data_IF_772235311673
#
_entry.id   IF_772235311673
#
_cell.length_a   1.000
_cell.length_b   1.000
_cell.length_c   1.000
_cell.angle_alpha   90.00
_cell.angle_beta   90.00
_cell.angle_gamma   90.00
#
_symmetry.space_group_name_H-M   'P 1'
#
loop_
_entity.id
_entity.type
_entity.pdbx_description
1 polymer ?
#
# COMPACT_ATOMS: atom_id res chain seq x y z
N UNK A 1 -57.69 -35.25 -50.99
CA UNK A 1 -57.61 -34.65 -49.64
C UNK A 1 -56.54 -34.50 -48.67
N UNK A 2 -55.13 -35.64 -48.90
CA UNK A 2 -53.99 -36.20 -47.62
C UNK A 2 -53.42 -35.03 -47.59
N UNK A 3 -53.00 -34.39 -49.21
CA UNK A 3 -52.06 -32.97 -49.48
C UNK A 3 -52.55 -31.49 -48.51
N UNK A 4 -53.99 -31.47 -48.64
CA UNK A 4 -54.51 -30.18 -47.99
C UNK A 4 -54.24 -30.39 -46.90
N UNK A 5 -54.46 -31.38 -45.68
CA UNK A 5 -54.47 -31.69 -44.19
C UNK A 5 -53.47 -31.33 -43.84
N UNK A 6 -52.37 -31.73 -44.42
CA UNK A 6 -50.60 -31.61 -44.40
C UNK A 6 -50.18 -30.17 -45.00
N UNK A 7 -50.51 -29.58 -45.25
CA UNK A 7 -50.36 -27.89 -45.33
C UNK A 7 -51.08 -27.10 -44.07
N UNK A 8 -52.21 -27.37 -43.97
CA UNK A 8 -53.63 -26.52 -42.66
C UNK A 8 -52.83 -26.98 -41.80
N UNK A 9 -51.87 -28.60 -41.60
CA UNK A 9 -51.17 -28.77 -40.06
C UNK A 9 -50.01 -27.37 -40.20
N UNK A 10 -49.19 -27.83 -41.26
CA UNK A 10 -48.09 -27.06 -40.93
C UNK A 10 -47.89 -25.75 -40.96
N UNK A 11 -49.48 -25.12 -41.66
CA UNK A 11 -49.92 -23.72 -41.21
C UNK A 11 -50.40 -23.21 -40.23
N UNK A 12 -51.09 -23.98 -39.26
CA UNK A 12 -51.33 -24.02 -38.01
C UNK A 12 -49.86 -24.02 -37.15
N UNK A 13 -48.99 -25.05 -37.53
CA UNK A 13 -47.61 -25.39 -36.34
C UNK A 13 -47.33 -24.10 -36.41
N UNK A 14 -46.36 -23.37 -38.30
CA UNK A 14 -45.99 -21.75 -38.28
C UNK A 14 -46.66 -20.98 -37.13
N UNK A 15 -47.66 -20.83 -37.23
CA UNK A 15 -48.91 -20.25 -36.34
C UNK A 15 -48.57 -20.38 -34.86
N UNK A 16 -48.65 -21.25 -34.69
CA UNK A 16 -48.53 -21.19 -32.94
C UNK A 16 -47.08 -21.55 -32.36
N UNK A 17 -46.26 -21.46 -33.70
CA UNK A 17 -44.51 -20.65 -33.16
C UNK A 17 -44.43 -19.74 -33.24
N UNK A 18 -44.89 -18.96 -34.17
CA UNK A 18 -44.98 -17.49 -34.03
C UNK A 18 -45.82 -16.64 -32.66
N UNK A 19 -46.39 -17.30 -31.73
CA UNK A 19 -47.34 -16.91 -31.00
C UNK A 19 -46.29 -17.13 -29.81
N UNK A 20 -45.28 -17.72 -29.77
CA UNK A 20 -44.53 -18.27 -28.57
C UNK A 20 -42.85 -17.19 -28.56
N UNK A 21 -42.94 -16.15 -29.56
CA UNK A 21 -42.01 -15.19 -29.19
C UNK A 21 -42.85 -14.23 -28.14
N UNK A 22 -43.70 -14.08 -27.89
CA UNK A 22 -43.43 -13.21 -26.57
C UNK A 22 -42.15 -13.10 -25.62
N UNK A 23 -41.26 -12.78 -25.76
CA UNK A 23 -40.64 -12.50 -24.65
C UNK A 23 -40.71 -11.33 -24.21
N UNK A 24 -41.18 -12.12 -22.67
CA UNK A 24 -41.12 -11.21 -21.48
C UNK A 24 -40.14 -10.54 -21.54
N UNK A 25 -40.80 -9.03 -22.05
CA UNK A 25 -39.70 -8.30 -21.77
C UNK A 25 -39.33 -8.00 -19.81
N UNK A 26 -38.83 -8.59 -19.29
CA UNK A 26 -38.80 -8.37 -18.25
C UNK A 26 -38.27 -7.09 -18.32
N UNK A 27 -38.12 -5.81 -18.11
CA UNK A 27 -37.66 -4.61 -17.98
C UNK A 27 -37.34 -4.83 -16.58
N UNK A 28 -36.76 -5.29 -16.00
CA UNK A 28 -36.17 -5.59 -14.97
C UNK A 28 -35.55 -4.05 -14.55
N UNK A 29 -36.15 -3.27 -14.49
CA UNK A 29 -35.40 -2.17 -14.39
C UNK A 29 -33.94 -3.01 -12.93
N UNK A 30 -32.82 -2.42 -12.64
CA UNK A 30 -32.16 -2.61 -11.36
C UNK A 30 -32.91 -1.53 -10.20
N UNK A 31 -33.84 -2.29 -9.34
CA UNK A 31 -34.04 -1.64 -8.44
C UNK A 31 -32.52 -1.05 -7.43
N UNK A 32 -32.30 -0.04 -7.72
CA UNK A 32 -31.30 0.90 -7.22
C UNK A 32 -31.68 0.48 -5.51
N UNK A 33 -31.19 -0.41 -5.23
CA UNK A 33 -31.43 -0.80 -3.88
C UNK A 33 -30.28 0.37 -2.79
N UNK A 34 -30.45 1.26 -2.72
CA UNK A 34 -30.26 2.49 -1.79
C UNK A 34 -30.36 1.50 -0.25
N UNK A 35 -29.18 0.55 -0.08
CA UNK A 35 -29.07 0.71 0.85
C UNK A 35 -28.49 1.52 1.83
N UNK A 36 -29.09 2.14 2.79
CA UNK A 36 -28.84 3.88 3.43
C UNK A 36 -27.57 3.38 3.92
N UNK A 37 -26.57 3.67 3.43
CA UNK A 37 -25.16 3.99 4.27
C UNK A 37 -25.64 4.30 5.48
N UNK A 38 -24.70 4.33 6.84
CA UNK A 38 -24.37 4.79 7.84
C UNK A 38 -24.90 5.60 7.96
N UNK A 39 -24.23 7.44 6.93
CA UNK A 39 -24.10 8.47 6.88
C UNK A 39 -25.21 8.85 6.17
N UNK A 40 -26.43 8.35 5.63
CA UNK A 40 -27.82 8.72 5.72
C UNK A 40 -28.96 7.72 6.47
N UNK A 41 -28.33 7.15 7.53
CA UNK A 41 -29.20 6.36 8.40
C UNK A 41 -28.90 7.60 9.66
N UNK A 42 -28.14 8.15 10.29
CA UNK A 42 -27.95 9.01 11.16
C UNK A 42 -26.92 10.24 10.83
N UNK A 43 -26.96 10.94 10.02
CA UNK A 43 -26.08 12.33 9.70
C UNK A 43 -25.48 12.48 10.43
N UNK A 44 -26.51 13.50 12.00
CA UNK A 44 -25.79 14.19 12.88
C UNK A 44 -24.38 13.16 13.24
N UNK A 45 -24.94 11.71 13.88
CA UNK A 45 -24.44 11.07 14.57
C UNK A 45 -23.11 10.56 13.65
N UNK A 46 -23.15 10.62 12.87
CA UNK A 46 -21.87 10.33 11.52
C UNK A 46 -20.90 11.24 11.64
N UNK A 47 -21.56 12.23 11.85
CA UNK A 47 -20.46 13.51 11.32
C UNK A 47 -19.68 13.71 12.71
N UNK A 48 -20.28 13.45 14.33
CA UNK A 48 -19.81 13.16 15.47
C UNK A 48 -18.81 12.89 15.27
N UNK A 49 -19.03 11.09 14.79
CA UNK A 49 -17.93 9.91 14.84
C UNK A 49 -16.69 10.46 13.99
N UNK A 50 -17.01 11.22 12.64
CA UNK A 50 -16.18 11.76 12.09
C UNK A 50 -14.76 13.34 12.83
N UNK A 51 -15.44 13.41 13.45
CA UNK A 51 -15.16 14.63 14.21
C UNK A 51 -14.16 14.18 14.86
N UNK A 52 -14.83 12.82 15.71
CA UNK A 52 -13.66 12.77 16.98
C UNK A 52 -12.81 11.60 16.46
N UNK A 53 -12.75 11.43 15.39
CA UNK A 53 -11.72 10.09 14.44
C UNK A 53 -10.53 11.39 13.88
N UNK A 54 -10.87 12.68 13.81
CA UNK A 54 -10.06 13.37 13.37
C UNK A 54 -9.08 14.11 14.43
N UNK A 55 -10.00 14.30 15.58
CA UNK A 55 -9.74 14.90 16.77
C UNK A 55 -8.36 13.97 17.30
N UNK A 56 -9.13 11.86 17.27
CA UNK A 56 -7.97 10.96 17.78
C UNK A 56 -6.66 10.87 17.08
N UNK A 57 -6.92 11.45 15.64
CA UNK A 57 -5.58 11.60 14.72
C UNK A 57 -5.07 12.50 14.86
N UNK A 58 -5.14 13.70 15.17
CA UNK A 58 -4.57 14.85 15.47
C UNK A 58 -3.54 14.81 17.06
N UNK A 59 -4.40 13.92 17.53
CA UNK A 59 -3.85 13.52 19.17
C UNK A 59 -2.37 12.55 19.28
N UNK A 60 -2.13 12.24 20.18
CA UNK A 60 -0.56 11.92 20.30
C UNK A 60 -1.13 10.00 20.30
N UNK A 61 -1.13 9.26 19.10
CA UNK A 61 -1.32 7.92 19.22
C UNK A 61 -0.30 7.09 18.14
N UNK A 62 -0.40 5.64 18.48
CA UNK A 62 0.46 4.99 17.51
C UNK A 62 -0.10 4.90 16.45
N UNK A 63 0.64 5.21 15.20
CA UNK A 63 0.45 5.47 14.13
C UNK A 63 0.50 3.99 13.32
N UNK A 64 -0.22 4.04 12.07
CA UNK A 64 -0.50 2.98 11.35
C UNK A 64 -0.42 2.97 10.25
N UNK A 65 0.48 2.19 9.13
CA UNK A 65 0.50 2.16 7.84
C UNK A 65 0.12 1.10 7.63
N UNK A 66 -0.65 1.34 6.16
CA UNK A 66 -1.11 -0.24 5.26
C UNK A 66 -0.59 0.05 3.71
N UNK A 67 0.03 -0.92 3.16
CA UNK A 67 0.02 -0.91 2.04
C UNK A 67 -0.85 -1.59 1.01
N UNK A 68 -1.52 -1.00 0.00
CA UNK A 68 -2.61 -1.32 -0.11
C UNK A 68 -2.12 -1.35 -2.12
N UNK A 69 -2.77 -2.50 -2.13
CA UNK A 69 -2.40 -2.94 -3.70
C UNK A 69 -3.79 -2.52 -4.58
N UNK A 70 -3.71 -1.06 -5.48
CA UNK A 70 -4.50 -0.37 -6.44
C UNK A 70 -4.66 -0.86 -7.88
N UNK A 71 -3.83 -2.52 -7.85
CA UNK A 71 -3.87 -3.04 -9.58
C UNK A 71 -5.11 -2.94 -10.40
N UNK A 72 -6.06 -3.28 -9.07
CA UNK A 72 -7.72 -3.75 -10.18
C UNK A 72 -8.23 -2.43 -10.17
N UNK A 73 -8.50 -1.92 -11.64
CA UNK A 73 -8.86 -0.18 -12.30
C UNK A 73 -9.96 -0.39 -11.90
N UNK A 74 -10.91 -1.44 -11.98
CA UNK A 74 -12.27 -1.56 -12.16
C UNK A 74 -12.83 -3.05 -11.35
N UNK A 75 -13.00 -2.22 -9.10
CA UNK A 75 -12.81 -3.04 -8.84
C UNK A 75 -13.90 -3.94 -8.92
N UNK A 76 -13.87 -5.52 -8.28
CA UNK A 76 -14.86 -6.47 -8.54
C UNK A 76 -15.63 -6.41 -7.25
N UNK A 77 -14.71 -6.00 -5.82
CA UNK A 77 -15.26 -5.93 -4.41
C UNK A 77 -14.65 -5.11 -4.00
N UNK A 78 -15.80 -4.66 -2.89
CA UNK A 78 -15.65 -3.21 -1.61
C UNK A 78 -13.79 -3.20 -1.49
N UNK A 79 -13.41 -4.69 -1.15
CA UNK A 79 -12.20 -4.74 -0.75
C UNK A 79 -10.97 -4.00 -1.91
N UNK A 80 -11.31 -4.12 -3.04
CA UNK A 80 -10.32 -3.37 -4.10
C UNK A 80 -10.67 -1.69 -3.54
N UNK A 81 -11.23 -0.85 -3.00
CA UNK A 81 -11.41 0.48 -3.28
C UNK A 81 -10.47 1.23 -1.97
N UNK A 82 -10.47 2.37 -2.29
CA UNK A 82 -9.55 2.98 -1.47
C UNK A 82 -10.70 2.99 0.13
N UNK A 83 -11.40 3.71 -0.36
CA UNK A 83 -12.86 3.93 1.19
C UNK A 83 -12.85 2.88 2.08
N UNK A 84 -12.45 1.86 1.19
CA UNK A 84 -12.68 0.53 2.79
C UNK A 84 -12.21 0.32 3.39
N UNK A 85 -10.63 1.01 3.12
CA UNK A 85 -9.57 1.06 4.46
C UNK A 85 -10.29 1.18 5.46
N UNK A 86 -10.41 0.17 6.78
CA UNK A 86 -9.96 1.04 8.08
C UNK A 86 -9.85 2.97 8.84
N UNK A 87 -11.02 3.00 9.32
CA UNK A 87 -11.16 4.39 9.43
C UNK A 87 -9.74 5.12 10.06
N UNK A 88 -9.39 4.39 10.88
CA UNK A 88 -8.49 4.36 12.39
C UNK A 88 -7.24 4.40 11.67
N UNK A 89 -6.67 3.81 9.97
CA UNK A 89 -5.92 3.97 9.52
C UNK A 89 -5.24 5.49 9.33
N UNK A 90 -4.07 5.49 8.96
CA UNK A 90 -3.32 6.59 9.30
C UNK A 90 -2.77 7.05 7.99
N UNK A 91 -1.60 6.41 7.23
CA UNK A 91 -1.23 6.18 6.33
C UNK A 91 -1.82 5.07 5.26
N UNK A 92 -1.97 5.38 4.11
CA UNK A 92 -2.18 4.21 2.84
C UNK A 92 -1.33 4.70 1.91
N UNK A 93 -0.77 3.29 2.00
CA UNK A 93 0.58 3.73 0.87
C UNK A 93 0.26 2.60 -0.37
N UNK A 94 -0.06 3.52 -1.90
CA UNK A 94 -0.38 3.15 -2.97
C UNK A 94 0.59 2.31 -3.27
N UNK A 95 0.78 1.00 -3.85
CA UNK A 95 1.25 0.08 -4.58
C UNK A 95 1.67 0.36 -5.75
N UNK A 96 0.81 1.17 -6.82
CA UNK A 96 0.73 1.17 -7.67
C UNK A 96 0.18 3.07 -8.34
N UNK A 97 1.03 3.84 -7.44
CA UNK A 97 0.86 5.06 -8.12
C UNK A 97 1.09 6.35 -8.65
N UNK A 98 1.13 5.42 -9.79
CA UNK A 98 0.54 5.85 -11.40
C UNK A 98 -0.49 5.38 -12.26
N UNK A 99 -0.93 6.32 -13.27
CA UNK A 99 -2.11 6.08 -13.72
C UNK A 99 -3.59 5.83 -12.77
N UNK A 100 -3.63 7.31 -11.78
CA UNK A 100 -5.06 6.62 -11.12
C UNK A 100 -5.58 6.96 -11.79
N UNK A 101 -6.86 6.46 -11.72
CA UNK A 101 -8.39 7.11 -12.15
C UNK A 101 -9.29 7.86 -11.21
N UNK A 102 -10.51 8.15 -12.04
CA UNK A 102 -10.84 9.66 -11.23
C UNK A 102 -11.73 8.60 -9.83
N UNK A 103 -12.26 7.62 -9.78
CA UNK A 103 -12.98 6.98 -8.83
C UNK A 103 -11.38 7.16 -7.66
N UNK A 104 -10.29 6.23 -7.84
CA UNK A 104 -8.98 5.95 -6.98
C UNK A 104 -8.54 7.79 -6.56
N UNK A 105 -8.50 9.01 -7.20
CA UNK A 105 -8.95 10.46 -7.28
C UNK A 105 -9.40 10.97 -6.36
N UNK A 106 -10.99 10.47 -6.14
CA UNK A 106 -12.13 10.93 -5.47
C UNK A 106 -11.83 9.93 -4.35
N UNK A 107 -11.76 8.70 -4.06
CA UNK A 107 -11.55 8.24 -3.17
C UNK A 107 -10.83 8.71 -1.99
N UNK A 108 -9.35 8.69 -2.34
CA UNK A 108 -8.48 9.26 -1.81
C UNK A 108 -8.55 10.81 -0.85
N UNK A 109 -9.30 11.83 -2.36
CA UNK A 109 -9.98 12.96 -1.32
C UNK A 109 -10.89 12.69 -0.20
N UNK A 110 -11.54 11.80 -0.50
CA UNK A 110 -12.54 11.62 0.45
C UNK A 110 -12.55 11.26 2.21
N UNK A 111 -11.11 9.92 1.62
CA UNK A 111 -10.58 9.48 3.04
C UNK A 111 -9.81 10.68 3.68
N UNK A 112 -9.12 11.45 3.32
CA UNK A 112 -8.59 12.34 3.68
C UNK A 112 -9.28 13.29 4.43
N UNK A 113 -10.35 13.99 3.25
CA UNK A 113 -11.00 15.32 4.30
C UNK A 113 -12.17 14.60 5.26
N UNK A 114 -12.74 13.37 4.64
CA UNK A 114 -13.35 13.09 5.97
C UNK A 114 -12.71 12.27 7.04
N UNK A 115 -11.69 10.85 7.07
CA UNK A 115 -11.51 10.37 8.29
C UNK A 115 -9.82 10.95 8.46
N UNK A 116 -8.86 11.97 7.73
CA UNK A 116 -7.86 12.17 8.20
C UNK A 116 -7.10 11.33 7.80
N UNK A 117 -7.48 10.06 6.72
CA UNK A 117 -6.39 9.18 6.03
C UNK A 117 -5.43 9.57 5.00
N UNK A 118 -4.01 10.23 5.37
CA UNK A 118 -2.95 10.51 4.17
C UNK A 118 -2.79 9.45 3.48
N UNK A 119 -2.49 9.62 1.94
CA UNK A 119 -2.06 8.99 0.60
C UNK A 119 -0.57 8.91 1.05
N UNK A 120 0.34 7.77 0.34
CA UNK A 120 1.81 7.92 0.34
C UNK A 120 1.74 7.32 -0.95
N UNK A 121 2.94 6.92 -1.64
CA UNK A 121 3.67 5.77 -2.36
C UNK A 121 4.91 5.61 -1.94
N UNK A 122 5.51 4.31 -2.38
CA UNK A 122 6.51 3.90 -2.38
C UNK A 122 7.39 4.42 -3.87
N UNK A 123 8.75 4.47 -3.47
CA UNK A 123 9.56 4.84 -4.34
C UNK A 123 10.98 3.55 -3.77
N UNK A 124 11.14 2.51 -4.45
CA UNK A 124 11.88 1.53 -4.27
C UNK A 124 13.18 1.20 -5.18
N UNK A 125 14.09 1.89 -4.51
CA UNK A 125 15.36 1.49 -5.26
C UNK A 125 16.08 0.15 -6.28
N UNK A 126 15.34 -1.22 -5.40
CA UNK A 126 15.60 -2.22 -5.96
C UNK A 126 14.70 -2.14 -7.13
N UNK A 127 13.37 -1.93 -7.07
CA UNK A 127 12.62 -1.76 -8.23
C UNK A 127 12.88 -0.91 -9.27
N UNK A 128 13.30 -0.28 -9.23
CA UNK A 128 13.93 0.63 -10.24
C UNK A 128 15.43 0.17 -10.61
N UNK A 129 15.99 -0.69 -9.85
CA UNK A 129 17.50 -1.43 -10.31
C UNK A 129 16.60 -2.82 -11.24
N UNK A 130 15.86 -3.09 -10.62
CA UNK A 130 15.17 -4.30 -11.86
C UNK A 130 14.36 -3.70 -12.87
N UNK A 131 13.89 -2.82 -12.87
CA UNK A 131 13.03 -1.95 -14.09
C UNK A 131 14.09 -1.84 -14.92
N UNK A 132 15.32 -1.18 -14.45
CA UNK A 132 16.53 -0.80 -15.20
C UNK A 132 17.08 -2.13 -16.34
N UNK A 133 17.26 -3.31 -15.51
CA UNK A 133 17.90 -4.77 -15.57
C UNK A 133 17.23 -5.03 -16.73
N UNK A 134 15.87 -5.52 -16.47
CA UNK A 134 14.70 -5.57 -17.27
C UNK A 134 15.01 -4.78 -18.64
N UNK A 135 14.88 -3.41 -18.60
CA UNK A 135 15.00 -2.49 -19.70
C UNK A 135 16.27 -3.10 -20.79
N UNK A 136 17.03 -3.20 -20.57
CA UNK A 136 18.36 -3.56 -20.36
C UNK A 136 18.26 -5.29 -21.50
N UNK A 137 18.24 -5.81 -21.07
CA UNK A 137 17.78 -7.09 -20.86
C UNK A 137 16.79 -6.91 -22.34
N UNK A 138 15.81 -6.37 -22.63
CA UNK A 138 14.57 -6.19 -23.52
C UNK A 138 15.76 -5.64 -25.10
N UNK A 139 16.38 -4.98 -24.62
CA UNK A 139 17.10 -3.78 -25.29
C UNK A 139 18.18 -5.05 -26.54
N UNK A 140 18.60 -6.33 -25.14
CA UNK A 140 19.64 -6.85 -25.79
C UNK A 140 19.23 -8.30 -26.77
N UNK A 141 18.02 -8.32 -25.93
CA UNK A 141 17.21 -9.58 -26.94
C UNK A 141 16.26 -9.35 -28.22
N UNK A 142 16.18 -7.48 -28.06
CA UNK A 142 16.02 -7.34 -29.57
C UNK A 142 16.76 -7.24 -30.93
N UNK A 143 16.09 -8.07 -32.03
CA UNK A 143 17.12 -8.60 -33.15
C UNK A 143 17.21 -7.19 -34.02
N UNK A 144 16.81 -6.28 -33.81
CA UNK A 144 16.14 -5.12 -34.36
C UNK A 144 17.61 -4.35 -33.78
N UNK A 145 18.19 -4.45 -32.27
CA UNK A 145 19.38 -4.12 -32.20
C UNK A 145 20.51 -4.40 -31.99
N UNK A 146 20.92 -5.46 -32.92
CA UNK A 146 22.05 -6.18 -32.83
C UNK A 146 23.00 -5.63 -33.24
N UNK A 147 24.12 -5.41 -32.60
CA UNK A 147 25.33 -4.84 -32.40
C UNK A 147 25.32 -3.48 -31.95
N UNK A 148 24.24 -3.05 -31.68
CA UNK A 148 24.16 -1.92 -30.96
C UNK A 148 24.63 -1.73 -29.35
N UNK A 149 24.82 -0.59 -28.40
CA UNK A 149 25.12 -0.74 -27.50
C UNK A 149 23.90 -0.26 -26.63
N UNK A 150 23.72 -0.47 -25.11
CA UNK A 150 22.90 -0.25 -24.23
C UNK A 150 23.69 1.18 -23.61
N UNK A 151 23.27 2.14 -24.33
CA UNK A 151 24.33 3.45 -23.89
C UNK A 151 23.35 3.93 -22.31
N UNK A 152 22.46 4.21 -21.98
CA UNK A 152 21.54 4.57 -20.74
C UNK A 152 22.71 3.74 -19.43
N UNK A 153 23.22 4.35 -18.70
CA UNK A 153 23.98 3.99 -17.64
C UNK A 153 22.89 4.27 -16.36
N UNK A 154 22.87 3.63 -15.31
CA UNK A 154 21.81 3.26 -13.99
C UNK A 154 21.94 4.69 -13.37
N UNK A 155 22.92 5.46 -13.65
CA UNK A 155 22.89 6.65 -12.22
C UNK A 155 21.83 7.88 -13.27
N UNK A 156 21.57 8.04 -14.74
CA UNK A 156 21.17 8.53 -15.22
C UNK A 156 19.58 8.25 -15.35
N UNK A 157 19.49 6.78 -14.98
CA UNK A 157 18.40 6.35 -15.31
C UNK A 157 17.64 6.41 -13.80
N UNK A 158 18.62 6.21 -12.54
CA UNK A 158 17.69 6.44 -11.26
C UNK A 158 17.62 7.75 -11.08
N UNK A 159 18.20 8.58 -11.76
CA UNK A 159 17.87 10.32 -11.44
C UNK A 159 16.63 10.85 -11.94
N UNK A 160 16.25 10.13 -13.33
CA UNK A 160 15.23 10.31 -14.18
C UNK A 160 14.37 9.30 -13.38
N UNK A 161 13.78 8.38 -13.54
CA UNK A 161 12.94 7.65 -12.20
C UNK A 161 12.40 8.27 -10.65
N UNK A 162 13.33 7.96 -10.29
CA UNK A 162 13.19 9.37 -8.76
C UNK A 162 12.39 10.57 -9.15
N UNK A 163 12.91 11.38 -9.88
CA UNK A 163 12.81 12.49 -10.17
C UNK A 163 11.06 12.73 -10.86
N UNK A 164 10.98 11.41 -11.78
CA UNK A 164 9.40 11.47 -12.45
C UNK A 164 8.54 11.20 -11.21
N UNK A 165 9.18 10.04 -9.96
CA UNK A 165 8.16 9.39 -9.10
C UNK A 165 7.47 10.35 -8.52
N UNK A 166 8.86 11.54 -7.53
CA UNK A 166 8.54 12.37 -6.62
C UNK A 166 7.79 13.33 -7.53
N UNK A 167 7.50 13.91 -8.54
CA UNK A 167 6.21 14.40 -9.49
C UNK A 167 4.85 13.96 -9.16
N UNK A 168 4.10 12.68 -9.22
CA UNK A 168 3.77 12.29 -8.43
C UNK A 168 2.74 12.66 -7.19
N UNK A 169 3.75 13.52 -6.82
CA UNK A 169 2.62 13.85 -5.30
C UNK A 169 2.06 15.60 -5.64
N UNK A 170 3.05 15.80 -6.51
CA UNK A 170 1.51 17.06 -7.22
C UNK A 170 0.62 16.93 -8.29
N UNK A 171 0.90 15.86 -9.18
CA UNK A 171 0.13 15.63 -9.88
C UNK A 171 -0.92 14.56 -9.55
N UNK A 172 -0.75 13.84 -8.49
CA UNK A 172 -2.09 13.04 -8.26
C UNK A 172 -1.85 13.53 -6.74
N UNK A 173 -1.67 14.72 -6.16
CA UNK A 173 -2.11 15.14 -4.76
C UNK A 173 -2.01 14.10 -3.66
N UNK A 174 -0.93 13.45 -3.68
CA UNK A 174 -0.59 12.39 -2.65
C UNK A 174 0.39 13.22 -1.50
N UNK A 175 0.06 12.81 -0.04
CA UNK A 175 0.46 13.47 1.12
C UNK A 175 2.38 13.27 1.04
N UNK A 176 2.40 12.72 0.71
CA UNK A 176 4.23 12.17 0.86
C UNK A 176 4.31 11.15 -0.21
N UNK A 177 5.67 10.37 0.35
CA UNK A 177 6.61 9.57 -0.32
C UNK A 177 7.10 8.47 0.85
N UNK A 178 6.93 6.74 0.86
CA UNK A 178 7.76 6.16 1.71
C UNK A 178 9.37 5.76 0.45
N UNK A 179 10.41 6.60 1.12
CA UNK A 179 11.75 6.15 0.23
C UNK A 179 12.20 4.85 0.56
N UNK A 180 12.45 3.83 -0.05
CA UNK A 180 13.06 2.86 0.25
C UNK A 180 14.07 1.80 -0.47
N UNK A 181 15.17 2.01 0.59
CA UNK A 181 16.50 1.62 0.26
C UNK A 181 17.32 0.43 1.38
N UNK A 182 17.84 -0.64 0.90
CA UNK A 182 18.24 -1.80 1.45
C UNK A 182 19.63 -1.43 0.92
N UNK A 183 20.52 -0.80 2.01
CA UNK A 183 21.98 -0.44 2.17
C UNK A 183 22.42 -1.67 2.59
N UNK A 184 23.49 -2.42 1.93
CA UNK A 184 24.25 -3.41 2.50
C UNK A 184 24.89 -3.00 3.34
N UNK A 185 25.60 -4.13 4.17
CA UNK A 185 26.50 -4.07 5.31
C UNK A 185 27.80 -4.15 4.42
N UNK A 186 28.62 -3.21 4.50
CA UNK A 186 29.84 -2.63 4.25
C UNK A 186 30.91 -3.51 4.59
N UNK A 187 30.72 -4.46 5.44
CA UNK A 187 32.10 -4.98 6.59
C UNK A 187 32.84 -5.80 5.41
N UNK A 188 32.28 -6.51 4.11
CA UNK A 188 32.79 -7.67 3.32
C UNK A 188 33.15 -6.75 2.02
N UNK A 189 32.67 -5.57 2.04
CA UNK A 189 32.72 -5.04 0.13
C UNK A 189 34.41 -4.51 0.09
N UNK A 190 35.01 -4.40 -1.13
CA UNK A 190 36.08 -3.57 -1.51
C UNK A 190 35.68 -2.40 -1.54
N UNK A 191 36.48 -1.37 -1.39
CA UNK A 191 36.60 -0.05 -1.63
C UNK A 191 36.01 0.48 -2.79
N UNK A 192 36.13 -0.33 -4.01
CA UNK A 192 35.28 0.16 -4.90
C UNK A 192 33.95 -0.02 -4.65
N UNK A 193 33.33 -1.16 -3.85
CA UNK A 193 32.01 -1.30 -3.99
C UNK A 193 31.42 -0.75 -3.21
N UNK A 194 31.88 -0.32 -2.00
CA UNK A 194 31.82 0.75 -0.98
C UNK A 194 31.81 2.24 -1.62
N UNK A 195 32.67 3.16 -2.68
CA UNK A 195 32.11 4.02 -3.28
C UNK A 195 31.02 3.66 -4.14
N UNK A 196 31.20 2.60 -4.97
CA UNK A 196 29.94 2.77 -5.69
C UNK A 196 28.25 2.45 -5.36
N UNK A 197 28.52 2.11 -3.72
CA UNK A 197 27.14 1.61 -2.88
C UNK A 197 26.46 3.36 -2.86
N UNK A 198 27.83 4.15 -2.10
CA UNK A 198 28.13 5.46 -1.43
C UNK A 198 27.51 6.43 -2.85
N UNK A 199 28.25 6.57 -3.80
CA UNK A 199 27.54 7.28 -4.77
C UNK A 199 26.09 6.90 -5.19
N UNK A 200 25.56 6.08 -5.61
CA UNK A 200 24.10 5.45 -5.65
C UNK A 200 23.00 5.85 -4.56
N UNK A 201 23.30 6.07 -3.49
CA UNK A 201 23.25 6.42 -1.73
C UNK A 201 23.04 7.55 -2.08
N UNK A 202 23.70 8.54 -2.51
CA UNK A 202 24.14 10.06 -2.05
C UNK A 202 23.12 10.57 -3.68
N UNK A 203 22.53 9.70 -4.58
CA UNK A 203 21.97 10.10 -5.83
C UNK A 203 20.54 9.92 -5.42
N UNK A 204 20.64 8.53 -4.71
CA UNK A 204 18.78 8.21 -4.44
C UNK A 204 18.20 9.28 -3.38
N UNK A 205 19.08 8.88 -2.03
CA UNK A 205 18.60 9.84 -0.53
C UNK A 205 18.94 11.46 -0.94
N UNK A 206 20.01 11.81 -1.55
CA UNK A 206 20.13 13.30 -2.06
C UNK A 206 19.32 13.98 -2.72
N UNK A 207 18.18 13.42 -3.32
CA UNK A 207 17.24 13.77 -4.31
C UNK A 207 15.81 13.55 -2.86
N UNK A 208 15.70 12.89 -2.34
CA UNK A 208 14.99 12.96 -1.49
C UNK A 208 15.24 13.89 -0.58
N UNK A 209 16.22 14.31 0.32
CA UNK A 209 16.54 15.39 0.81
C UNK A 209 16.20 16.90 -0.19
N UNK A 210 16.34 16.76 -0.90
CA UNK A 210 16.09 18.11 -1.85
C UNK A 210 14.77 18.37 -2.11
N UNK A 211 14.13 17.66 -2.29
CA UNK A 211 13.08 17.34 -2.21
C UNK A 211 12.34 17.69 -1.32
N UNK A 212 12.11 17.05 -0.60
CA UNK A 212 11.60 17.16 1.17
C UNK A 212 11.93 19.05 1.41
N UNK A 213 13.00 19.40 1.45
CA UNK A 213 13.24 20.26 2.07
C UNK A 213 12.59 21.46 0.62
N UNK A 214 12.35 21.18 -0.35
CA UNK A 214 10.94 22.18 -1.02
C UNK A 214 10.11 21.68 -0.98
N UNK A 215 9.64 20.25 -0.11
CA UNK A 215 8.60 20.12 0.18
C UNK A 215 8.18 20.32 1.43
N UNK A 216 8.35 20.50 2.38
CA UNK A 216 8.08 20.51 3.97
C UNK A 216 6.91 20.03 4.37
N UNK A 217 5.71 20.34 3.76
CA UNK A 217 4.74 20.25 4.12
C UNK A 217 3.73 18.53 4.01
N UNK A 218 4.69 17.51 2.96
CA UNK A 218 4.92 16.72 2.70
C UNK A 218 5.55 15.45 3.38
N UNK A 219 5.12 14.63 3.97
CA UNK A 219 5.35 13.29 4.69
C UNK A 219 6.54 12.92 3.08
N UNK A 220 7.85 12.00 4.59
CA UNK A 220 8.87 11.74 3.98
C UNK A 220 9.10 10.39 4.94
N UNK A 221 8.77 9.27 4.54
CA UNK A 221 9.30 7.97 5.35
C UNK A 221 10.78 7.61 4.58
N UNK A 222 11.18 7.16 5.21
CA UNK A 222 12.55 5.55 4.81
C UNK A 222 12.39 4.54 5.03
N UNK A 223 12.03 3.76 4.17
CA UNK A 223 11.79 2.51 4.57
C UNK A 223 13.42 1.17 4.68
N UNK A 224 14.00 0.93 5.35
CA UNK A 224 15.34 -0.23 4.83
C UNK A 224 16.08 -0.33 5.95
N UNK A 225 17.52 -0.51 5.76
CA UNK A 225 18.76 -0.87 6.69
C UNK A 225 18.97 0.42 7.26
N UNK A 226 18.76 1.18 8.23
CA UNK A 226 19.42 2.55 8.45
C UNK A 226 20.55 2.51 9.09
N UNK A 227 21.11 1.50 9.64
CA UNK A 227 22.53 1.09 10.15
C UNK A 227 23.62 1.16 8.67
N UNK A 228 23.42 1.00 7.81
CA UNK A 228 24.03 1.01 6.71
C UNK A 228 24.43 2.47 6.12
N UNK A 229 23.12 3.03 5.85
CA UNK A 229 23.22 4.29 5.19
C UNK A 229 24.81 5.29 5.52
N UNK A 230 25.37 5.30 4.63
CA UNK A 230 26.42 6.53 5.12
C UNK A 230 26.01 7.87 5.61
N UNK A 231 25.07 8.66 4.90
CA UNK A 231 24.39 10.15 5.11
C UNK A 231 23.44 10.12 6.12
N UNK A 232 23.66 9.94 7.00
CA UNK A 232 22.48 9.40 8.33
C UNK A 232 21.58 10.80 8.48
N UNK A 233 22.30 11.89 7.51
CA UNK A 233 21.41 13.51 8.08
C UNK A 233 19.94 13.50 7.18
N UNK A 234 19.69 12.51 6.25
CA UNK A 234 18.30 12.06 5.64
C UNK A 234 17.31 11.64 6.93
N UNK A 235 17.31 11.35 7.96
CA UNK A 235 16.83 10.83 8.77
C UNK A 235 16.35 12.00 9.71
N UNK A 236 17.08 13.02 10.22
CA UNK A 236 16.73 14.12 10.15
C UNK A 236 15.03 14.80 9.65
N UNK A 237 15.07 14.54 8.15
CA UNK A 237 14.05 14.89 7.56
C UNK A 237 12.84 13.92 7.45
N UNK A 238 13.02 12.74 7.96
CA UNK A 238 12.01 11.99 7.72
C UNK A 238 11.02 12.04 9.06
N UNK A 239 10.27 11.69 8.92
CA UNK A 239 8.77 11.60 10.26
C UNK A 239 8.71 10.29 10.65
N UNK A 240 9.55 8.97 9.58
CA UNK A 240 9.09 7.65 10.10
C UNK A 240 10.14 7.42 9.98
N UNK A 241 11.17 5.98 10.46
CA UNK A 241 12.15 5.41 9.83
C UNK A 241 11.79 3.73 10.35
N UNK A 242 11.46 3.25 8.88
CA UNK A 242 10.61 1.94 8.97
C UNK A 242 11.35 0.89 8.58
N UNK A 243 11.13 -0.54 9.44
CA UNK A 243 12.21 -1.20 9.45
C UNK A 243 11.56 -2.45 9.35
N UNK A 244 12.29 -2.77 7.80
CA UNK A 244 11.49 -4.35 7.44
C UNK A 244 11.55 -5.11 8.01
N UNK A 245 10.41 -5.86 8.64
CA UNK A 245 10.53 -7.22 9.39
C UNK A 245 9.81 -8.33 8.96
N UNK A 246 9.37 -7.98 7.69
CA UNK A 246 8.44 -9.44 7.21
C UNK A 246 9.11 -10.53 7.08
N UNK A 247 10.64 -11.18 7.30
CA UNK A 247 10.90 -12.09 7.66
C UNK A 247 11.21 -12.10 8.81
N UNK A 248 10.94 -11.54 9.65
CA UNK A 248 10.63 -12.17 11.37
C UNK A 248 9.50 -12.97 11.66
N UNK A 249 10.10 -14.26 12.52
CA UNK A 249 9.13 -15.41 12.97
C UNK A 249 8.93 -15.27 14.73
N UNK A 250 9.15 -14.41 15.06
CA UNK A 250 8.57 -13.91 16.30
C UNK A 250 9.15 -12.60 16.86
N UNK A 251 8.75 -12.24 17.96
CA UNK A 251 8.86 -10.79 18.33
C UNK A 251 10.42 -10.21 18.90
N UNK A 252 11.07 -11.12 19.25
CA UNK A 252 12.55 -10.82 19.32
C UNK A 252 13.17 -10.81 18.16
N UNK A 253 12.75 -11.40 17.11
CA UNK A 253 13.95 -11.13 15.81
C UNK A 253 13.40 -9.19 15.33
N UNK A 254 12.05 -9.13 15.74
CA UNK A 254 11.86 -7.72 15.54
C UNK A 254 12.90 -6.82 16.44
N UNK A 255 12.60 -7.17 17.70
CA UNK A 255 13.54 -6.52 18.44
C UNK A 255 15.15 -6.06 18.08
N UNK A 256 15.07 -7.58 17.51
CA UNK A 256 16.77 -7.71 16.84
C UNK A 256 17.64 -6.49 15.79
N UNK A 257 16.46 -6.71 15.46
CA UNK A 257 16.14 -5.97 13.78
C UNK A 257 16.25 -4.65 14.31
N UNK A 258 15.46 -3.64 15.44
CA UNK A 258 15.30 -2.36 15.49
C UNK A 258 16.97 -1.98 16.48
N UNK A 259 17.48 -3.02 17.50
CA UNK A 259 18.73 -2.14 17.86
C UNK A 259 19.61 -2.54 16.88
N UNK A 260 19.58 -3.43 15.90
CA UNK A 260 20.42 -3.26 14.98
C UNK A 260 20.08 -2.04 14.41
N UNK A 261 18.95 -1.90 13.72
CA UNK A 261 18.93 -0.20 13.23
C UNK A 261 19.33 1.23 14.07
N UNK A 262 19.05 1.15 15.12
CA UNK A 262 19.16 2.18 16.06
C UNK A 262 21.04 2.21 16.51
N UNK A 263 21.50 2.97 15.58
CA UNK A 263 22.41 3.24 15.49
C UNK A 263 22.93 4.61 15.97
N UNK A 264 24.30 5.50 16.22
CA UNK A 264 24.53 6.51 16.13
C UNK A 264 24.32 7.10 14.51
N UNK A 265 23.64 8.41 15.08
CA UNK A 265 23.18 9.13 13.99
C UNK A 265 21.58 8.68 12.89
N UNK A 266 20.92 7.48 13.96
CA UNK A 266 19.55 7.16 13.42
C UNK A 266 19.11 7.28 14.87
N UNK A 267 17.43 8.22 14.57
CA UNK A 267 16.54 8.47 15.50
C UNK A 267 15.97 7.32 16.07
N UNK A 268 16.08 7.40 17.04
CA UNK A 268 15.31 6.17 18.39
C UNK A 268 13.79 6.49 18.39
N UNK A 269 13.70 7.28 18.16
CA UNK A 269 11.83 7.77 18.46
C UNK A 269 11.25 8.18 17.67
N UNK A 270 11.67 7.63 15.66
CA UNK A 270 11.08 7.69 14.71
C UNK A 270 10.27 6.00 14.24
N UNK A 271 11.15 4.76 14.94
CA UNK A 271 10.46 3.58 14.81
C UNK A 271 9.21 3.10 14.54
N UNK A 272 9.46 2.39 13.58
CA UNK A 272 8.03 2.01 12.76
C UNK A 272 7.95 0.44 12.03
N UNK A 273 7.43 -0.99 12.82
CA UNK A 273 8.11 -2.08 12.36
C UNK A 273 7.22 -2.14 11.07
N UNK A 274 7.61 -2.71 10.13
CA UNK A 274 6.93 -3.38 8.64
C UNK A 274 6.94 -4.60 8.59
N UNK A 275 5.48 -5.51 9.06
CA UNK A 275 5.07 -6.71 8.79
C UNK A 275 4.55 -6.89 7.67
N UNK A 276 4.22 -8.22 7.21
CA UNK A 276 3.17 -8.88 6.35
C UNK A 276 1.68 -8.89 6.90
N UNK A 277 0.56 -8.58 6.08
CA UNK A 277 -0.16 -9.73 6.85
C UNK A 277 -0.56 -10.95 5.94
N UNK A 278 -1.43 -11.87 6.36
CA UNK A 278 -1.31 -13.28 5.76
C UNK A 278 -1.28 -12.78 4.14
N UNK A 279 -1.19 -13.74 3.83
CA UNK A 279 -1.17 -14.52 2.35
C UNK A 279 -2.95 -14.49 1.91
N UNK A 280 -3.43 -14.70 0.70
CA UNK A 280 -4.53 -15.31 0.26
C UNK A 280 -4.21 -16.69 -0.43
N UNK A 281 -2.88 -16.91 -0.59
CA UNK A 281 -3.13 -18.59 -1.17
C UNK A 281 -2.68 -19.10 0.17
N UNK A 282 -4.05 -20.27 0.29
CA UNK A 282 -4.18 -20.83 1.20
C UNK A 282 -2.80 -21.95 1.25
N UNK A 283 -2.15 -22.51 0.67
CA UNK A 283 -0.88 -23.17 0.90
C UNK A 283 -0.27 -22.29 0.95
N UNK A 284 0.12 -20.82 1.26
CA UNK A 284 1.33 -20.12 1.43
C UNK A 284 0.75 -19.72 3.38
N UNK A 285 1.31 -20.81 4.56
CA UNK A 285 1.17 -20.67 5.40
C UNK A 285 2.20 -20.11 6.49
N UNK A 286 3.11 -19.29 6.03
CA UNK A 286 4.44 -18.96 6.55
C UNK A 286 3.97 -17.33 6.55
N UNK A 287 3.66 -16.79 5.33
CA UNK A 287 3.92 -15.18 4.98
C UNK A 287 2.46 -14.55 6.47
N UNK A 288 3.03 -13.54 6.95
CA UNK A 288 2.24 -12.57 8.04
C UNK A 288 2.05 -13.81 9.39
N UNK A 289 2.35 -14.97 9.80
CA UNK A 289 2.51 -15.51 10.11
C UNK A 289 4.01 -15.42 11.54
N UNK A 290 3.62 -15.93 12.84
CA UNK A 290 5.02 -16.30 13.48
C UNK A 290 4.12 -17.97 14.23
N UNK A 291 4.57 -19.14 13.51
CA UNK A 291 4.08 -20.11 13.62
C UNK A 291 2.45 -20.20 13.65
N UNK A 292 1.52 -20.20 14.93
CA UNK A 292 0.18 -20.27 14.87
C UNK A 292 -0.46 -18.75 14.70
N UNK A 293 0.73 -17.91 15.21
CA UNK A 293 0.10 -16.48 15.19
C UNK A 293 0.40 -15.20 14.29
N UNK A 294 -0.50 -14.29 14.03
CA UNK A 294 -0.44 -13.11 13.69
C UNK A 294 0.39 -12.50 13.77
N UNK A 295 1.48 -12.21 12.72
CA UNK A 295 2.77 -11.79 13.07
C UNK A 295 2.44 -9.80 12.96
N UNK A 296 1.15 -9.51 12.83
CA UNK A 296 0.45 -7.61 13.24
C UNK A 296 0.54 -7.69 14.34
N UNK A 297 -0.66 -8.66 14.53
CA UNK A 297 -1.40 -8.78 16.18
C UNK A 297 0.13 -9.06 17.38
N UNK A 298 0.64 -9.60 16.99
CA UNK A 298 2.59 -9.81 18.05
C UNK A 298 2.80 -8.47 17.57
N UNK A 299 3.28 -7.77 16.58
CA UNK A 299 4.19 -6.48 16.28
C UNK A 299 2.60 -5.59 17.08
N UNK A 300 1.98 -4.99 17.24
CA UNK A 300 0.91 -4.52 17.83
C UNK A 300 1.14 -4.28 19.32
N UNK A 301 1.66 -5.76 19.83
CA UNK A 301 1.55 -5.81 21.33
C UNK A 301 2.64 -5.53 21.51
N UNK A 302 4.06 -5.20 20.77
CA UNK A 302 5.52 -5.26 21.27
C UNK A 302 5.27 -3.68 20.88
N UNK A 303 4.65 -3.46 20.13
CA UNK A 303 4.39 -1.44 19.48
C UNK A 303 4.00 -1.17 20.68
N UNK A 304 2.76 -1.71 21.67
CA UNK A 304 2.03 -0.79 23.06
C UNK A 304 3.29 -1.02 23.93
N UNK A 305 4.52 -2.24 23.88
CA UNK A 305 5.19 -1.62 25.29
C UNK A 305 5.92 -0.48 25.32
N UNK A 306 6.93 -0.26 26.65
CA UNK A 306 8.02 0.92 26.15
C UNK A 306 8.97 -0.09 26.28
N UNK A 307 10.20 0.62 25.84
CA UNK A 307 11.44 0.48 25.78
C UNK A 307 12.45 1.32 26.08
N UNK A 308 13.62 1.01 26.37
CA UNK A 308 14.39 2.47 27.39
C UNK A 308 15.23 2.37 25.89
N UNK A 309 15.25 2.13 25.19
CA UNK A 309 16.83 2.35 24.00
C UNK A 309 15.80 3.24 23.04
N UNK A 310 14.73 2.86 22.48
CA UNK A 310 13.73 3.00 21.42
C UNK A 310 12.36 3.08 21.63
N UNK A 311 11.90 3.88 20.52
CA UNK A 311 9.98 4.18 20.77
C UNK A 311 10.02 3.18 19.48
N UNK A 312 8.92 2.28 19.39
CA UNK A 312 8.33 2.18 18.49
C UNK A 312 6.94 2.70 18.35
N UNK A 313 6.78 4.08 17.44
CA UNK A 313 5.88 5.08 17.50
C UNK A 313 4.51 4.20 16.47
N UNK A 314 4.79 3.39 16.02
CA UNK A 314 3.72 2.59 15.29
C UNK A 314 3.68 1.31 14.39
N UNK A 315 2.78 1.08 13.37
CA UNK A 315 2.93 -0.19 12.72
C UNK A 315 2.84 0.26 11.54
N UNK A 316 3.71 -0.77 10.62
CA UNK A 316 3.47 -0.54 9.26
C UNK A 316 3.09 -2.03 8.87
N UNK A 317 1.93 -2.14 8.06
CA UNK A 317 1.36 -3.35 7.78
C UNK A 317 1.38 -3.50 5.52
N UNK A 318 2.01 -4.61 5.58
CA UNK A 318 2.23 -4.74 4.36
C UNK A 318 1.13 -5.79 3.41
N UNK A 319 0.60 -5.77 2.18
CA UNK A 319 -0.28 -6.13 1.83
C UNK A 319 -1.97 -6.18 2.58
N UNK A 320 -1.86 -5.04 3.10
CA UNK A 320 -3.00 -4.31 4.02
C UNK A 320 -4.60 -5.12 3.56
N UNK A 321 -4.69 -4.80 1.79
CA UNK A 321 -5.99 -5.65 1.54
C UNK A 321 -6.20 -6.76 1.72
N UNK A 322 -5.04 -8.24 2.20
CA UNK A 322 -5.97 -9.37 2.65
C UNK A 322 -6.78 -9.54 3.59
N UNK A 323 -7.02 -8.33 4.29
CA UNK A 323 -7.44 -8.36 5.70
C UNK A 323 -8.53 -7.74 5.32
N UNK A 324 -9.10 -7.47 4.57
CA UNK A 324 -10.60 -7.31 4.17
C UNK A 324 -11.42 -8.26 3.79
N UNK A 325 -11.03 -9.37 3.33
CA UNK A 325 -11.76 -10.94 3.03
C UNK A 325 -12.27 -11.24 4.50
N UNK A 326 -12.92 -11.29 5.10
CA UNK A 326 -13.04 -12.16 6.44
C UNK A 326 -14.64 -12.33 6.89
N UNK A 327 -14.99 -13.53 7.12
CA UNK A 327 -16.75 -13.83 7.29
C UNK A 327 -17.31 -12.85 8.22
N UNK A 328 -16.87 -12.19 9.17
CA UNK A 328 -17.79 -11.72 10.26
C UNK A 328 -17.52 -10.09 10.04
N UNK A 329 -16.61 -9.24 9.45
CA UNK A 329 -16.57 -8.25 9.59
C UNK A 329 -15.47 -7.76 8.78
N UNK A 330 -15.38 -6.48 7.93
CA UNK A 330 -13.87 -6.27 7.02
C UNK A 330 -12.54 -6.13 8.05
N UNK A 331 -11.55 -5.66 7.98
CA UNK A 331 -10.06 -5.70 8.44
C UNK A 331 -10.22 -5.69 9.74
N UNK A 332 -10.35 -7.12 10.67
CA UNK A 332 -10.32 -7.67 11.84
C UNK A 332 -8.99 -7.59 12.37
N UNK A 333 -7.96 -7.87 11.89
CA UNK A 333 -6.88 -7.59 12.31
C UNK A 333 -6.01 -6.51 12.57
N UNK A 334 -6.20 -5.28 11.42
CA UNK A 334 -5.62 -4.14 11.07
C UNK A 334 -6.60 -3.41 12.47
N UNK A 335 -7.97 -3.71 12.28
CA UNK A 335 -8.77 -2.90 13.81
C UNK A 335 -8.29 -3.50 15.22
N UNK A 336 -8.30 -4.80 15.43
CA UNK A 336 -7.44 -5.19 16.56
C UNK A 336 -6.02 -4.98 16.75
N UNK A 337 -5.36 -4.53 15.78
CA UNK A 337 -4.00 -3.74 16.03
C UNK A 337 -3.93 -2.90 16.62
N UNK A 338 -5.05 -1.92 15.64
CA UNK A 338 -5.02 -0.50 15.99
C UNK A 338 -5.58 -0.32 17.35
N UNK A 339 -6.57 -0.95 18.00
CA UNK A 339 -7.21 -1.21 19.54
C UNK A 339 -5.66 -1.74 20.38
N UNK A 340 -4.59 -2.64 20.45
CA UNK A 340 -4.23 -2.99 21.17
C UNK A 340 -3.10 -1.63 21.16
N UNK A 341 -2.68 -1.02 20.63
CA UNK A 341 -1.51 0.08 19.99
C UNK A 341 -2.07 1.29 21.06
N UNK A 342 -3.67 1.53 20.44
CA UNK A 342 -3.99 2.80 20.82
C UNK A 342 -5.32 2.04 21.84
N UNK A 343 -5.27 1.77 23.30
CA UNK A 343 -6.93 1.18 23.44
C UNK A 343 -7.01 2.65 24.25
N UNK A 344 -8.61 2.85 24.12
CA UNK A 344 -9.31 3.67 24.93
C UNK A 344 -8.87 3.31 25.97
N UNK A 345 -8.86 4.59 26.69
CA UNK A 345 -8.47 5.10 28.15
C UNK A 345 -10.44 5.25 28.40
N UNK A 346 -11.37 3.87 29.41
CA UNK A 346 -12.64 4.02 29.97
C UNK A 346 -11.90 4.94 31.32
N UNK A 347 -12.94 5.87 31.14
CA UNK A 347 -12.84 7.44 31.92
C UNK A 347 -13.67 6.94 33.12
#
# INVERSE_FOLDING_TARGET
>A
MKYYIQHIIFGISVLLMAFSMESCDTDHEPVKVKTPGISNQNPELYARYLSGLRTYKSGKHKIVFGWFDNSEKIPASQGQNIIAVPDSLDYLVLTLPENLNDRELSEMKEIKEKKGIHTLFEINFIRIKEDYDAEKEAFEDNSDNAGKIFNLDFRTYLVDKVQKRLKLCSTFNYDGVVMTFYAKTKLYMTEKEKTAQRTLENIFLGIAKDWKQRHPDKVLALAGKPQNVDDKSVFDLCEYIIIPCQASTSASDIVYSINKAVVEGVPNNKIIPLVSMYSKDKTDTKTGYWGKSLSVLGTAKLAAQQHTDYQIIGLAIDNANNDYYHVRFVYPTIREAISIMNPIVKI
#
